data_IF_731556110609
#
_entry.id   IF_731556110609
#
_cell.length_a   1.000
_cell.length_b   1.000
_cell.length_c   1.000
_cell.angle_alpha   90.00
_cell.angle_beta   90.00
_cell.angle_gamma   90.00
#
_symmetry.space_group_name_H-M   'P 1'
#
loop_
_entity.id
_entity.type
_entity.pdbx_description
1 polymer ?
#
# COMPACT_ATOMS: atom_id res chain seq x y z
N UNK A 1 -68.88 53.35 -30.94
CA UNK A 1 -68.29 52.04 -31.38
C UNK A 1 -66.93 52.01 -30.51
N UNK A 2 -66.81 51.33 -29.60
CA UNK A 2 -65.47 51.24 -29.05
C UNK A 2 -65.36 50.02 -28.94
N UNK A 3 -64.39 49.33 -29.91
CA UNK A 3 -63.47 47.82 -30.43
C UNK A 3 -62.50 47.36 -28.93
N UNK A 4 -62.80 46.50 -27.99
CA UNK A 4 -62.35 45.61 -27.29
C UNK A 4 -61.55 44.83 -27.97
N UNK A 5 -60.33 44.94 -27.52
CA UNK A 5 -58.84 44.23 -27.75
C UNK A 5 -59.13 42.86 -26.60
N UNK A 6 -58.53 41.82 -26.92
CA UNK A 6 -58.20 40.73 -25.75
C UNK A 6 -56.87 40.60 -25.67
N UNK A 7 -56.94 41.24 -24.60
CA UNK A 7 -55.37 40.75 -23.85
C UNK A 7 -55.04 39.04 -23.55
N UNK A 8 -53.98 38.35 -23.97
CA UNK A 8 -53.95 36.86 -24.34
C UNK A 8 -52.83 36.42 -23.24
N UNK A 9 -53.27 36.58 -21.96
CA UNK A 9 -52.23 35.85 -20.70
C UNK A 9 -51.47 34.57 -21.36
N UNK A 10 -50.43 34.57 -21.97
CA UNK A 10 -49.21 33.55 -21.86
C UNK A 10 -48.78 32.87 -20.32
N UNK A 11 -49.39 31.68 -19.94
CA UNK A 11 -49.02 31.28 -18.54
C UNK A 11 -47.53 30.58 -18.69
N UNK A 12 -46.34 30.91 -18.57
CA UNK A 12 -45.36 29.84 -18.38
C UNK A 12 -45.60 29.46 -17.28
N UNK A 13 -45.68 28.14 -17.55
CA UNK A 13 -45.24 26.88 -16.78
C UNK A 13 -43.96 26.21 -16.81
N UNK A 14 -43.71 26.87 -15.67
CA UNK A 14 -42.30 25.88 -15.33
C UNK A 14 -41.97 24.87 -15.20
N UNK A 15 -41.89 23.61 -15.83
CA UNK A 15 -41.32 22.31 -15.31
C UNK A 15 -40.14 22.18 -14.82
N UNK A 16 -40.46 21.85 -13.59
CA UNK A 16 -39.70 21.77 -12.38
C UNK A 16 -38.43 20.40 -12.91
N UNK A 17 -37.07 20.97 -12.84
CA UNK A 17 -36.29 20.24 -13.09
C UNK A 17 -36.18 19.28 -12.60
N UNK A 18 -36.70 17.61 -12.88
CA UNK A 18 -36.53 16.66 -11.92
C UNK A 18 -34.78 16.03 -12.25
N UNK A 19 -34.55 16.61 -10.96
CA UNK A 19 -33.12 16.57 -9.98
C UNK A 19 -33.22 14.99 -10.11
N UNK A 20 -32.26 14.25 -10.38
CA UNK A 20 -31.67 12.96 -10.63
C UNK A 20 -31.99 12.89 -9.32
N UNK A 21 -32.56 11.85 -8.28
CA UNK A 21 -33.00 11.55 -7.25
C UNK A 21 -31.01 10.74 -6.75
N UNK A 22 -29.79 11.28 -5.92
CA UNK A 22 -29.12 10.69 -5.70
C UNK A 22 -29.07 9.44 -4.92
N UNK A 23 -29.04 7.85 -5.68
CA UNK A 23 -28.90 6.25 -5.03
C UNK A 23 -28.93 6.65 -3.51
N UNK A 24 -29.84 6.56 -2.69
CA UNK A 24 -29.60 6.21 -1.25
C UNK A 24 -28.44 5.79 -0.76
N UNK A 25 -28.08 4.84 -1.39
CA UNK A 25 -26.91 3.58 -0.99
C UNK A 25 -26.26 3.38 -2.21
N UNK A 26 -24.44 3.36 -2.46
CA UNK A 26 -23.42 2.92 -2.82
C UNK A 26 -22.82 2.12 -2.55
N UNK A 27 -22.06 1.20 -3.60
CA UNK A 27 -21.13 0.57 -2.74
C UNK A 27 -19.82 0.48 -4.05
N UNK A 28 -18.75 0.63 -3.01
CA UNK A 28 -17.18 0.47 -3.63
C UNK A 28 -16.71 -0.58 -3.09
N UNK A 29 -15.36 -0.91 -4.29
CA UNK A 29 -14.94 -1.75 -4.23
C UNK A 29 -13.35 -1.30 -4.06
N UNK A 30 -12.61 -1.23 -2.45
CA UNK A 30 -11.46 -1.22 -2.78
C UNK A 30 -10.48 -2.11 -2.95
N UNK A 31 -9.74 -2.21 -3.82
CA UNK A 31 -8.45 -3.50 -4.37
C UNK A 31 -7.59 -3.06 -3.56
N UNK A 32 -6.55 -3.59 -2.13
CA UNK A 32 -5.58 -3.23 -1.54
C UNK A 32 -4.74 -4.60 -1.39
N UNK A 33 -3.92 -4.26 -0.96
CA UNK A 33 -2.78 -4.53 -0.78
C UNK A 33 -2.60 -5.36 0.94
N UNK A 34 -2.21 -6.89 1.48
CA UNK A 34 -2.10 -7.35 2.46
C UNK A 34 -1.88 -6.77 4.06
N UNK A 35 -1.42 -5.88 4.08
CA UNK A 35 -0.73 -5.42 5.43
C UNK A 35 -2.04 -3.97 5.21
N UNK A 36 -2.87 -4.02 4.95
CA UNK A 36 -4.34 -2.54 5.24
C UNK A 36 -5.20 -3.02 5.26
N UNK A 37 -5.47 -4.27 5.66
CA UNK A 37 -6.70 -4.77 5.71
C UNK A 37 -6.97 -4.14 7.09
N UNK A 38 -6.33 -4.20 8.74
CA UNK A 38 -6.66 -3.86 9.78
C UNK A 38 -7.46 -1.98 10.06
N UNK A 39 -6.20 -1.82 8.77
CA UNK A 39 -6.77 0.01 8.18
C UNK A 39 -7.81 0.39 7.89
N UNK A 40 -8.34 0.05 6.50
CA UNK A 40 -9.26 0.28 5.98
C UNK A 40 -10.36 -0.67 6.49
N UNK A 41 -10.33 -1.61 7.40
CA UNK A 41 -11.59 -1.51 8.16
C UNK A 41 -12.14 -0.52 9.00
N UNK A 42 -11.61 -0.24 9.45
CA UNK A 42 -11.38 1.28 10.59
C UNK A 42 -11.90 2.64 9.50
N UNK A 43 -11.43 2.97 8.58
CA UNK A 43 -11.55 3.69 7.92
C UNK A 43 -12.37 3.37 7.05
N UNK A 44 -12.85 2.71 6.33
CA UNK A 44 -14.17 2.18 5.95
C UNK A 44 -15.42 2.61 6.71
N UNK A 45 -15.60 2.39 7.69
CA UNK A 45 -16.58 2.82 9.05
C UNK A 45 -16.69 4.29 9.35
N UNK A 46 -15.58 4.66 9.30
CA UNK A 46 -15.85 6.29 9.90
C UNK A 46 -15.78 7.14 8.63
N UNK A 47 -15.21 6.77 7.32
CA UNK A 47 -15.35 7.64 6.09
C UNK A 47 -17.23 7.59 5.82
N UNK A 48 -17.71 6.08 5.92
CA UNK A 48 -19.46 5.52 5.82
C UNK A 48 -19.90 6.63 6.80
N UNK A 49 -19.81 6.90 7.86
CA UNK A 49 -20.29 7.94 8.79
C UNK A 49 -20.11 9.51 7.99
N UNK A 50 -18.83 9.81 7.95
CA UNK A 50 -18.69 10.72 7.28
C UNK A 50 -19.27 10.93 6.17
N UNK A 51 -19.40 10.27 5.24
CA UNK A 51 -19.86 10.44 3.58
C UNK A 51 -21.47 10.50 4.08
N UNK A 52 -22.42 10.23 5.04
CA UNK A 52 -23.80 10.04 5.33
C UNK A 52 -24.17 11.08 5.91
N UNK A 53 -23.23 11.62 6.85
CA UNK A 53 -23.60 13.04 7.66
C UNK A 53 -23.50 14.08 6.47
N UNK A 54 -22.56 14.46 5.49
CA UNK A 54 -22.43 15.30 4.74
C UNK A 54 -23.09 14.66 3.27
N UNK A 55 -23.66 13.90 3.00
CA UNK A 55 -24.27 13.62 1.80
C UNK A 55 -25.94 13.27 1.49
N UNK A 56 -26.01 12.52 3.05
CA UNK A 56 -27.18 11.83 3.47
C UNK A 56 -26.94 10.55 2.64
N UNK A 57 -26.08 10.35 1.81
CA UNK A 57 -26.03 8.88 1.11
C UNK A 57 -25.16 7.64 2.08
N UNK A 58 -26.00 6.56 1.77
CA UNK A 58 -24.88 5.35 2.76
C UNK A 58 -23.81 4.72 1.71
N UNK A 59 -23.19 4.66 1.81
CA UNK A 59 -21.89 3.81 1.44
C UNK A 59 -21.15 2.54 1.89
N UNK A 60 -21.27 1.08 1.54
CA UNK A 60 -20.75 0.16 1.49
C UNK A 60 -19.57 0.13 0.92
N UNK A 61 -18.12 -0.12 1.73
CA UNK A 61 -16.98 -0.49 1.28
C UNK A 61 -16.48 -1.44 1.40
N UNK A 62 -16.52 -2.42 -0.02
CA UNK A 62 -16.05 -3.91 0.04
C UNK A 62 -14.49 -4.01 -0.44
N UNK A 63 -13.76 -4.91 0.39
CA UNK A 63 -12.25 -5.01 0.06
C UNK A 63 -11.88 -6.30 -0.22
N UNK A 64 -10.99 -6.10 -1.45
CA UNK A 64 -10.11 -7.41 -1.83
C UNK A 64 -9.00 -7.10 -1.22
N UNK A 65 -7.82 -7.89 -0.54
CA UNK A 65 -6.53 -7.71 -0.23
C UNK A 65 -5.76 -9.05 -0.59
N UNK A 66 -4.85 -8.95 -0.85
CA UNK A 66 -3.58 -10.02 -1.33
C UNK A 66 -2.20 -9.14 -1.25
N UNK A 67 -1.22 -9.90 -1.93
CA UNK A 67 -0.09 -10.00 -2.74
C UNK A 67 0.02 -8.63 -3.53
N UNK A 68 0.07 -7.52 -3.52
CA UNK A 68 0.11 -6.09 -4.23
C UNK A 68 -0.06 -6.35 -5.77
N UNK A 69 0.96 -7.23 -6.38
CA UNK A 69 0.95 -7.29 -7.99
C UNK A 69 0.20 -8.09 -8.14
N UNK A 70 -0.24 -9.12 -6.92
CA UNK A 70 -1.92 -10.22 -7.43
C UNK A 70 -2.78 -9.12 -7.79
N UNK A 71 -2.89 -8.30 -6.89
CA UNK A 71 -4.36 -7.63 -6.73
C UNK A 71 -3.97 -6.83 -8.12
N UNK A 72 -3.00 -5.99 -8.39
CA UNK A 72 -3.13 -5.19 -9.75
C UNK A 72 -3.22 -6.34 -10.79
N UNK A 73 -2.99 -7.39 -10.96
CA UNK A 73 -3.06 -8.22 -12.17
C UNK A 73 -4.35 -8.71 -12.09
N UNK A 74 -5.30 -9.00 -10.81
CA UNK A 74 -6.67 -9.11 -11.01
C UNK A 74 -7.71 -8.24 -11.45
N UNK A 75 -7.41 -7.06 -10.95
CA UNK A 75 -7.63 -6.02 -11.76
C UNK A 75 -7.88 -5.50 -13.43
N UNK A 76 -6.29 -5.79 -13.97
CA UNK A 76 -6.41 -5.82 -15.14
C UNK A 76 -7.01 -7.19 -16.00
N UNK A 77 -7.24 -8.18 -15.05
CA UNK A 77 -7.91 -9.50 -15.91
C UNK A 77 -9.71 -9.08 -14.93
N UNK A 78 -9.81 -7.96 -15.16
CA UNK A 78 -11.68 -7.65 -15.35
C UNK A 78 -11.68 -7.62 -14.22
N UNK A 79 -11.04 -7.43 -12.23
CA UNK A 79 -12.25 -7.33 -11.17
C UNK A 79 -12.17 -5.84 -11.16
N UNK A 80 -13.17 -5.53 -11.52
CA UNK A 80 -13.73 -3.83 -11.35
C UNK A 80 -13.82 -3.61 -9.87
N UNK A 81 -12.92 -3.09 -9.77
CA UNK A 81 -12.30 -2.25 -8.53
C UNK A 81 -12.66 -0.39 -8.74
N UNK A 82 -12.98 0.36 -8.29
CA UNK A 82 -13.87 1.62 -7.80
C UNK A 82 -12.78 2.08 -7.83
N UNK A 83 -11.91 2.06 -6.86
CA UNK A 83 -10.58 2.15 -5.79
C UNK A 83 -9.31 1.40 -5.71
N UNK A 84 -8.11 1.55 -5.94
CA UNK A 84 -7.23 0.71 -5.74
C UNK A 84 -5.71 1.48 -4.68
N UNK A 85 -5.97 0.94 -3.80
CA UNK A 85 -4.96 1.16 -2.90
C UNK A 85 -3.39 0.10 -2.60
N UNK A 86 -2.50 -0.08 -3.31
CA UNK A 86 -1.66 -0.59 -3.76
C UNK A 86 -0.06 -0.16 -2.77
N UNK A 87 0.87 -1.66 -2.64
CA UNK A 87 1.98 -1.10 -2.15
C UNK A 87 2.63 0.02 -2.90
N UNK A 88 2.74 -0.21 -4.16
CA UNK A 88 4.20 0.65 -4.59
C UNK A 88 3.37 1.47 -6.28
N UNK A 89 3.58 2.06 -6.53
CA UNK A 89 3.32 2.51 -7.82
C UNK A 89 3.25 2.09 -9.13
N UNK A 90 4.33 1.08 -9.26
CA UNK A 90 4.35 0.08 -10.42
C UNK A 90 3.08 -0.72 -10.72
N UNK A 91 2.58 -1.44 -9.55
CA UNK A 91 1.56 -2.03 -9.76
C UNK A 91 0.33 -1.48 -10.31
N UNK A 92 -0.06 -0.08 -9.66
CA UNK A 92 -1.14 1.24 -9.83
C UNK A 92 -0.59 1.21 -11.78
N UNK A 93 0.75 1.49 -11.94
CA UNK A 93 1.39 1.86 -13.83
C UNK A 93 0.93 0.52 -14.65
N UNK A 94 0.63 -0.34 -14.20
CA UNK A 94 0.46 -1.44 -14.78
C UNK A 94 -1.30 -1.45 -15.06
N UNK A 95 -1.90 -1.45 -13.98
CA UNK A 95 -3.10 -0.99 -14.60
C UNK A 95 -3.77 -0.04 -15.41
N UNK A 96 -2.87 0.94 -15.39
CA UNK A 96 -2.90 2.18 -16.15
C UNK A 96 -2.58 1.80 -17.48
N UNK A 97 -1.42 1.30 -17.97
CA UNK A 97 -1.09 1.00 -19.05
C UNK A 97 -1.73 -0.21 -19.80
N UNK A 98 -1.37 -1.59 -19.11
CA UNK A 98 -2.44 -2.77 -19.39
C UNK A 98 -4.34 -3.21 -19.44
N UNK A 99 -4.62 -1.91 -17.95
CA UNK A 99 -5.87 -2.05 -18.10
C UNK A 99 -6.63 -1.31 -18.75
N UNK A 100 -5.88 -0.01 -18.63
CA UNK A 100 -6.73 1.19 -19.80
C UNK A 100 -7.55 1.96 -18.74
N UNK A 101 -7.61 1.79 -17.68
CA UNK A 101 -9.06 1.82 -16.97
C UNK A 101 -8.71 3.26 -15.83
N UNK A 102 -7.62 3.67 -15.66
CA UNK A 102 -7.48 4.80 -15.20
C UNK A 102 -6.31 5.54 -15.92
N UNK A 103 -6.04 6.87 -15.83
CA UNK A 103 -4.97 7.91 -16.87
C UNK A 103 -3.79 7.63 -16.42
N UNK A 104 -2.93 7.52 -17.37
CA UNK A 104 -1.30 7.47 -16.86
C UNK A 104 -1.22 8.81 -15.75
N UNK A 105 -1.51 9.82 -15.92
CA UNK A 105 -0.95 10.76 -14.65
C UNK A 105 -1.79 10.16 -13.46
N UNK A 106 -2.15 9.79 -13.13
CA UNK A 106 -2.63 8.97 -11.67
C UNK A 106 -2.20 9.78 -10.45
N UNK A 107 -0.65 9.34 -10.73
CA UNK A 107 -0.28 9.91 -9.69
C UNK A 107 -0.28 11.64 -8.97
N UNK A 108 -0.42 12.10 -10.06
CA UNK A 108 -0.44 14.10 -10.03
C UNK A 108 -1.83 14.07 -9.14
N UNK A 109 -3.18 13.50 -9.17
CA UNK A 109 -4.44 13.92 -8.61
C UNK A 109 -4.60 13.83 -7.50
N UNK A 110 -3.39 13.48 -6.84
CA UNK A 110 -3.20 13.76 -5.26
C UNK A 110 -1.94 14.34 -4.65
N UNK A 111 -2.10 14.40 -3.34
CA UNK A 111 -0.77 14.92 -3.05
C UNK A 111 -0.09 13.81 -2.58
N UNK A 112 1.69 14.02 -2.37
CA UNK A 112 2.69 13.67 -2.17
C UNK A 112 2.75 12.26 -3.05
N UNK A 113 2.21 12.45 -4.52
CA UNK A 113 2.54 11.43 -5.53
C UNK A 113 1.39 10.36 -5.82
N UNK A 114 -0.11 10.74 -5.23
CA UNK A 114 -0.85 9.96 -4.28
C UNK A 114 -0.63 9.11 -3.46
N UNK A 115 0.43 9.07 -2.43
CA UNK A 115 0.52 8.38 -1.23
C UNK A 115 0.68 9.36 -0.02
N UNK A 116 -0.26 8.81 0.77
CA UNK A 116 -1.34 9.50 2.05
C UNK A 116 -0.79 8.89 3.18
N UNK A 117 0.07 8.15 3.30
CA UNK A 117 0.59 7.80 4.05
C UNK A 117 2.19 6.82 3.77
N UNK A 118 2.94 6.53 4.65
CA UNK A 118 4.14 6.10 4.06
C UNK A 118 4.72 4.86 5.26
N UNK A 119 5.52 4.01 5.30
CA UNK A 119 6.24 2.99 5.95
C UNK A 119 7.42 2.59 5.24
N UNK A 120 7.91 1.60 6.49
CA UNK A 120 9.28 1.70 5.88
C UNK A 120 9.59 -0.06 6.36
N UNK A 121 10.82 -0.42 5.69
CA UNK A 121 11.12 -1.81 6.36
C UNK A 121 11.79 -2.21 7.22
N UNK A 122 11.17 -3.14 8.11
CA UNK A 122 11.93 -3.55 9.81
C UNK A 122 12.56 -4.75 9.77
N UNK A 123 12.90 -5.35 10.86
CA UNK A 123 13.46 -6.85 10.93
C UNK A 123 12.71 -7.14 12.40
N UNK A 124 11.66 -8.52 12.29
CA UNK A 124 11.02 -8.43 13.56
C UNK A 124 11.59 -9.85 13.97
N UNK A 125 11.84 -9.95 14.97
CA UNK A 125 12.66 -11.26 15.52
C UNK A 125 12.04 -11.67 17.13
N UNK A 126 12.45 -12.95 17.35
CA UNK A 126 11.85 -13.60 18.49
C UNK A 126 12.15 -13.01 19.68
N UNK A 127 11.53 -12.76 20.71
CA UNK A 127 11.80 -12.52 22.21
C UNK A 127 13.40 -12.96 22.30
N UNK A 128 14.05 -11.81 22.68
CA UNK A 128 15.76 -12.16 23.10
C UNK A 128 16.60 -12.39 22.16
N UNK A 129 15.88 -12.08 21.14
CA UNK A 129 16.69 -12.06 19.47
C UNK A 129 17.40 -13.16 19.68
N UNK A 130 17.77 -14.17 19.63
CA UNK A 130 17.93 -15.57 19.84
C UNK A 130 19.49 -15.48 18.81
N UNK A 131 19.19 -15.41 17.59
CA UNK A 131 20.29 -15.19 17.07
C UNK A 131 21.15 -13.85 16.81
N UNK A 132 20.50 -12.79 17.73
CA UNK A 132 21.58 -11.49 17.61
C UNK A 132 21.51 -10.76 16.18
N UNK A 133 20.35 -10.65 16.13
CA UNK A 133 20.30 -9.60 14.20
C UNK A 133 20.20 -8.41 14.92
N UNK A 134 21.12 -7.92 14.57
CA UNK A 134 20.84 -6.62 14.67
C UNK A 134 20.87 -5.64 13.36
N UNK A 135 21.38 -5.88 12.37
CA UNK A 135 20.94 -5.11 11.13
C UNK A 135 21.63 -5.84 9.75
N UNK A 136 20.72 -5.57 8.49
CA UNK A 136 20.97 -6.11 7.16
C UNK A 136 21.78 -7.53 7.36
N UNK A 137 23.33 -7.22 7.61
CA UNK A 137 24.49 -8.08 7.26
C UNK A 137 23.83 -9.40 8.25
N UNK A 138 23.20 -9.47 9.09
CA UNK A 138 23.40 -10.63 9.49
C UNK A 138 22.27 -11.47 9.69
N UNK A 139 21.50 -11.02 8.42
CA UNK A 139 20.48 -12.10 7.45
C UNK A 139 21.10 -12.56 6.57
N UNK A 140 22.43 -12.85 6.52
CA UNK A 140 23.29 -13.37 5.11
C UNK A 140 23.94 -14.74 6.07
N UNK A 141 24.41 -14.32 7.21
CA UNK A 141 25.04 -15.45 8.42
C UNK A 141 24.52 -16.62 7.84
N UNK A 142 24.81 -17.77 7.66
CA UNK A 142 24.84 -19.09 7.66
C UNK A 142 23.91 -19.61 8.96
N UNK A 143 22.83 -20.54 9.03
CA UNK A 143 21.89 -20.78 10.45
C UNK A 143 21.26 -19.75 10.64
N UNK A 144 21.40 -18.50 10.04
CA UNK A 144 19.98 -17.50 10.14
C UNK A 144 18.86 -18.01 9.19
N UNK A 145 17.51 -18.14 9.52
CA UNK A 145 16.49 -18.48 9.03
C UNK A 145 15.42 -17.29 8.41
N UNK A 146 15.33 -17.11 7.32
CA UNK A 146 14.88 -15.62 6.88
C UNK A 146 13.36 -15.88 6.45
N UNK A 147 12.45 -14.82 6.71
CA UNK A 147 11.24 -14.84 6.54
C UNK A 147 10.89 -13.87 5.50
N UNK A 148 10.47 -13.78 4.02
CA UNK A 148 9.82 -12.61 4.00
C UNK A 148 9.10 -13.35 2.44
N UNK A 149 7.98 -12.70 1.80
CA UNK A 149 7.25 -13.10 0.62
C UNK A 149 8.07 -12.93 -0.62
N UNK A 150 6.78 -13.35 -1.66
CA UNK A 150 8.07 -13.68 -2.70
C UNK A 150 7.48 -12.28 -3.86
N UNK A 151 8.75 -11.89 -4.07
CA UNK A 151 8.85 -10.48 -4.88
C UNK A 151 7.89 -10.18 -6.70
N UNK A 152 7.44 -11.79 -6.91
CA UNK A 152 6.70 -12.03 -7.90
C UNK A 152 5.42 -11.84 -8.19
N UNK A 153 4.83 -11.51 -6.77
CA UNK A 153 3.49 -11.71 -6.26
C UNK A 153 3.06 -10.40 -5.23
N UNK A 154 4.56 -10.19 -4.39
CA UNK A 154 3.61 -9.44 -2.99
C UNK A 154 4.74 -7.91 -3.55
N UNK A 155 4.14 -7.08 -3.38
CA UNK A 155 4.88 -5.57 -3.59
C UNK A 155 5.65 -5.19 -1.90
N UNK A 156 5.51 -5.55 -1.02
CA UNK A 156 5.83 -5.51 0.04
C UNK A 156 7.44 -6.63 0.31
N UNK A 157 7.20 -7.50 -0.28
CA UNK A 157 8.95 -8.76 -1.12
C UNK A 157 9.46 -7.58 -1.82
N UNK A 158 8.88 -6.73 -2.83
CA UNK A 158 9.99 -6.13 -3.57
C UNK A 158 10.51 -4.78 -2.62
N UNK A 159 9.88 -3.84 -1.87
CA UNK A 159 10.63 -3.31 -0.79
C UNK A 159 11.38 -3.96 0.12
N UNK A 160 11.01 -5.14 0.80
CA UNK A 160 12.26 -6.06 1.34
C UNK A 160 13.68 -6.21 0.64
N UNK A 161 13.04 -6.44 -0.32
CA UNK A 161 14.20 -6.61 -1.10
C UNK A 161 15.24 -5.66 -1.73
N UNK A 162 14.48 -4.16 -2.33
CA UNK A 162 15.48 -3.39 -2.59
C UNK A 162 15.58 -2.48 -1.27
N UNK A 163 15.46 -2.77 0.07
CA UNK A 163 15.32 -2.07 1.39
C UNK A 163 17.14 -2.83 1.46
N UNK A 164 17.09 -3.93 1.17
CA UNK A 164 18.72 -5.01 1.52
C UNK A 164 19.65 -4.66 0.45
N UNK A 165 19.07 -4.57 -0.34
CA UNK A 165 19.85 -3.91 -1.50
C UNK A 165 20.44 -2.56 -1.94
N UNK A 166 20.02 -1.69 -1.40
CA UNK A 166 20.42 -0.30 -1.13
C UNK A 166 21.02 -0.13 0.03
N UNK A 167 20.81 -1.23 1.13
CA UNK A 167 21.89 -0.75 2.72
C UNK A 167 23.23 -1.64 1.85
N UNK A 168 23.30 -2.34 1.50
CA UNK A 168 24.84 -3.14 0.60
C UNK A 168 25.21 -2.30 -0.33
N UNK A 169 24.61 -1.48 -1.31
CA UNK A 169 25.10 -0.50 -2.31
C UNK A 169 25.68 0.77 -0.74
N UNK A 170 25.13 0.82 0.06
CA UNK A 170 25.92 2.26 1.33
C UNK A 170 27.02 1.47 2.11
N UNK A 171 27.29 0.30 1.87
CA UNK A 171 28.47 0.05 3.10
C UNK A 171 29.78 0.12 2.34
N UNK A 172 30.73 0.36 2.69
CA UNK A 172 32.21 0.86 2.31
C UNK A 172 32.24 -0.20 0.99
N UNK A 173 32.68 0.30 -0.11
CA UNK A 173 33.20 -0.35 -1.34
C UNK A 173 31.59 -0.88 -1.61
N UNK A 174 30.88 -0.32 -1.55
CA UNK A 174 29.77 -1.31 -2.35
C UNK A 174 29.15 -0.69 -3.48
N UNK A 175 28.59 -1.28 -4.51
CA UNK A 175 27.90 -1.33 -5.69
C UNK A 175 27.27 -2.71 -6.38
N UNK A 176 26.80 -2.46 -7.45
CA UNK A 176 25.60 -3.71 -7.83
C UNK A 176 26.31 -5.01 -7.35
N UNK A 177 27.39 -5.07 -7.85
CA UNK A 177 27.90 -6.71 -7.65
C UNK A 177 27.67 -7.07 -6.07
N UNK A 178 28.47 -6.66 -5.14
CA UNK A 178 28.21 -6.37 -3.69
C UNK A 178 26.86 -6.92 -2.99
N UNK A 179 26.35 -5.73 -3.71
CA UNK A 179 24.61 -5.67 -3.48
C UNK A 179 23.69 -7.34 -3.65
N UNK A 180 24.48 -7.53 -5.01
CA UNK A 180 23.55 -8.59 -5.67
C UNK A 180 24.35 -9.92 -4.60
N UNK A 181 25.65 -10.16 -4.60
CA UNK A 181 26.43 -11.27 -3.67
C UNK A 181 25.49 -11.04 -1.88
N UNK A 182 25.46 -10.12 -1.53
CA UNK A 182 24.65 -9.78 -0.01
C UNK A 182 23.30 -10.52 -0.40
N UNK A 183 22.54 -9.96 -1.70
CA UNK A 183 21.39 -10.62 -1.69
C UNK A 183 21.38 -12.03 -1.84
N UNK A 184 21.70 -12.43 -2.68
CA UNK A 184 22.12 -13.78 -3.09
C UNK A 184 22.63 -15.07 -1.29
N UNK A 185 23.09 -14.17 -0.69
CA UNK A 185 23.21 -14.93 0.65
C UNK A 185 22.34 -14.79 1.55
N UNK A 186 21.30 -13.82 1.34
CA UNK A 186 20.25 -13.97 1.83
C UNK A 186 18.90 -14.53 1.93
N UNK A 187 18.81 -14.46 0.56
CA UNK A 187 18.08 -15.31 -0.03
C UNK A 187 18.40 -17.07 0.04
N UNK A 188 19.94 -17.06 0.69
CA UNK A 188 19.90 -18.80 0.41
C UNK A 188 19.07 -19.01 1.82
N UNK A 189 19.02 -18.41 2.88
CA UNK A 189 18.32 -18.21 4.43
C UNK A 189 17.36 -18.23 4.61
N UNK A 190 16.07 -18.31 3.09
CA UNK A 190 14.76 -18.18 2.79
C UNK A 190 14.55 -19.45 2.54
N UNK A 191 13.88 -20.60 3.98
CA UNK A 191 13.18 -21.42 3.35
C UNK A 191 12.05 -21.34 2.84
N UNK A 192 11.34 -19.88 2.45
CA UNK A 192 9.38 -20.46 1.87
C UNK A 192 9.45 -19.06 1.32
N UNK A 193 8.75 -18.93 0.43
CA UNK A 193 8.23 -17.40 -0.13
C UNK A 193 6.94 -17.50 -0.11
N UNK A 194 5.99 -16.85 0.92
CA UNK A 194 4.60 -17.05 0.94
C UNK A 194 4.39 -15.98 -0.71
N UNK A 195 3.10 -15.94 -0.68
CA UNK A 195 2.43 -15.09 -1.91
C UNK A 195 2.66 -13.79 -1.17
N UNK A 196 2.28 -13.15 -0.19
CA UNK A 196 2.05 -11.68 0.22
C UNK A 196 2.35 -11.61 1.77
N UNK A 197 3.28 -10.57 2.78
CA UNK A 197 3.47 -9.76 3.33
C UNK A 197 2.99 -10.30 4.28
N UNK A 198 1.22 -10.88 4.72
CA UNK A 198 0.36 -11.22 5.47
C UNK A 198 0.92 -12.86 5.85
N UNK A 199 1.06 -13.82 4.52
CA UNK A 199 1.81 -14.85 5.08
C UNK A 199 2.60 -14.95 5.55
N UNK A 200 3.58 -14.21 5.30
CA UNK A 200 4.72 -14.27 5.53
C UNK A 200 4.82 -14.29 7.21
N UNK A 201 4.06 -12.87 7.83
CA UNK A 201 3.63 -12.76 9.21
C UNK A 201 3.09 -13.88 9.85
N UNK A 202 2.18 -14.60 9.16
CA UNK A 202 1.43 -15.90 9.63
C UNK A 202 2.44 -16.79 10.03
N UNK A 203 3.03 -17.41 9.08
CA UNK A 203 4.34 -18.42 8.81
C UNK A 203 5.13 -18.29 10.03
N UNK A 204 5.82 -17.05 10.12
CA UNK A 204 7.10 -16.15 11.15
C UNK A 204 6.00 -16.39 12.21
N UNK A 205 4.96 -15.76 12.79
CA UNK A 205 4.53 -15.43 14.54
C UNK A 205 3.29 -16.73 14.61
N UNK A 206 2.54 -17.36 13.68
CA UNK A 206 1.74 -18.10 14.11
C UNK A 206 2.29 -19.66 13.75
N UNK A 207 3.43 -20.05 12.84
CA UNK A 207 3.57 -21.32 12.47
C UNK A 207 5.08 -21.30 13.34
N UNK A 208 5.49 -20.46 13.75
CA UNK A 208 6.74 -20.43 14.84
C UNK A 208 7.87 -20.66 13.60
N UNK A 209 8.24 -20.07 12.20
CA UNK A 209 9.14 -20.76 10.99
C UNK A 209 10.14 -19.55 11.15
N UNK A 210 11.36 -20.06 11.14
CA UNK A 210 12.02 -18.44 10.98
C UNK A 210 12.57 -17.98 11.66
N UNK A 211 13.82 -17.28 12.20
CA UNK A 211 14.55 -16.29 12.99
C UNK A 211 14.20 -15.28 12.87
N UNK A 212 14.44 -14.36 11.55
CA UNK A 212 13.25 -13.18 11.32
C UNK A 212 12.75 -13.00 10.56
N UNK A 213 11.75 -11.92 10.75
CA UNK A 213 10.69 -11.53 9.63
C UNK A 213 11.58 -10.69 9.01
N UNK A 214 11.87 -10.35 7.50
CA UNK A 214 11.82 -9.04 7.09
C UNK A 214 10.46 -8.50 6.63
N UNK A 215 9.87 -7.38 7.41
CA UNK A 215 8.39 -6.73 7.48
C UNK A 215 8.16 -5.35 7.23
N UNK A 216 7.28 -5.02 6.88
CA UNK A 216 6.74 -3.71 6.91
C UNK A 216 6.57 -3.12 8.50
N UNK A 217 7.13 -2.14 8.21
CA UNK A 217 7.15 -1.45 9.78
C UNK A 217 5.24 -1.55 10.53
N UNK A 218 4.44 -1.49 10.01
CA UNK A 218 2.84 -1.47 10.90
C UNK A 218 2.94 -3.04 10.86
N UNK A 219 3.30 -4.13 9.85
CA UNK A 219 2.75 -5.27 10.31
C UNK A 219 3.78 -5.68 11.38
N UNK A 220 5.05 -5.37 11.40
CA UNK A 220 5.71 -6.04 12.68
C UNK A 220 5.14 -5.26 13.98
N UNK A 221 4.58 -3.97 14.18
CA UNK A 221 4.15 -3.31 14.96
C UNK A 221 2.57 -3.62 15.82
N UNK A 222 2.14 -3.89 14.21
CA UNK A 222 0.38 -4.89 14.80
C UNK A 222 0.86 -6.05 15.54
N UNK A 223 1.63 -6.86 15.20
CA UNK A 223 2.38 -8.09 15.60
C UNK A 223 2.38 -8.00 17.09
N UNK A 224 3.38 -7.28 17.29
CA UNK A 224 3.73 -6.79 18.64
C UNK A 224 2.61 -6.44 19.65
N UNK A 225 1.34 -5.41 19.18
CA UNK A 225 0.01 -5.36 19.67
C UNK A 225 -0.75 -5.96 19.64
N UNK A 226 -1.12 -6.91 18.88
CA UNK A 226 -1.99 -8.18 19.03
C UNK A 226 -1.55 -9.19 19.64
N UNK A 227 -0.25 -10.00 19.53
CA UNK A 227 -0.26 -10.93 20.06
C UNK A 227 0.70 -10.30 21.38
N UNK A 228 0.74 -9.49 22.21
CA UNK A 228 1.22 -9.02 23.41
C UNK A 228 2.52 -9.07 23.67
N UNK A 229 2.90 -7.77 24.59
CA UNK A 229 4.33 -7.74 24.39
C UNK A 229 5.13 -8.55 25.09
N UNK A 230 6.30 -9.01 24.36
CA UNK A 230 7.49 -10.16 25.15
C UNK A 230 7.06 -11.02 24.33
N UNK A 231 6.38 -11.47 22.92
CA UNK A 231 6.77 -12.35 22.06
C UNK A 231 7.48 -12.51 21.13
N UNK A 232 7.91 -10.85 20.81
CA UNK A 232 8.49 -10.52 19.50
C UNK A 232 9.41 -9.30 19.60
N UNK A 233 10.13 -8.87 19.06
CA UNK A 233 11.07 -7.17 19.02
C UNK A 233 11.59 -6.80 17.59
N UNK A 234 11.39 -5.43 17.32
CA UNK A 234 11.53 -5.10 16.38
C UNK A 234 13.02 -4.69 16.65
N UNK A 235 13.72 -5.11 15.41
CA UNK A 235 14.85 -4.23 15.29
C UNK A 235 14.93 -3.26 14.08
N UNK A 236 15.41 -1.85 14.61
CA UNK A 236 15.29 -0.97 13.19
C UNK A 236 16.41 -1.00 12.86
N UNK A 237 16.70 -1.30 11.43
CA UNK A 237 18.21 -1.62 10.61
C UNK A 237 18.51 -0.06 10.60
N UNK A 238 20.14 0.16 9.95
CA UNK A 238 20.74 1.29 10.16
C UNK A 238 20.13 2.42 9.04
N UNK A 239 20.03 1.38 8.09
CA UNK A 239 19.10 1.79 6.33
C UNK A 239 18.36 0.90 6.15
N UNK A 240 17.09 1.95 5.72
CA UNK A 240 15.86 1.47 5.21
C UNK A 240 15.74 1.88 4.18
N UNK A 241 14.31 1.95 3.80
CA UNK A 241 14.02 2.07 2.49
C UNK A 241 12.52 3.14 2.91
N UNK A 242 12.08 4.24 2.23
CA UNK A 242 10.74 5.15 2.05
C UNK A 242 9.96 4.26 1.32
N UNK A 243 8.88 3.50 2.24
CA UNK A 243 8.13 2.89 1.53
C UNK A 243 6.41 3.73 1.00
N UNK A 244 6.03 4.32 0.14
CA UNK A 244 5.02 4.96 0.14
C UNK A 244 4.20 4.48 -0.91
N UNK A 245 3.09 3.43 -0.16
CA UNK A 245 2.12 3.53 -0.65
C UNK A 245 1.23 3.95 -1.69
N UNK A 246 0.57 4.21 -3.21
CA UNK A 246 -0.29 4.24 -3.73
C UNK A 246 -1.82 4.65 -3.68
N UNK A 247 -2.23 5.85 -3.82
CA UNK A 247 -3.91 5.10 -4.05
C UNK A 247 -4.48 5.84 -5.30
N UNK A 248 -5.10 5.11 -6.01
CA UNK A 248 -6.03 5.57 -7.08
C UNK A 248 -7.18 5.44 -7.37
N UNK A 249 -8.45 6.13 -7.52
CA UNK A 249 -9.47 6.06 -8.39
C UNK A 249 -9.49 5.60 -9.86
N UNK A 250 -9.86 4.33 -10.05
CA UNK A 250 -10.08 4.03 -11.11
C UNK A 250 -11.40 4.06 -11.76
N UNK A 251 -10.75 5.39 -12.71
CA UNK A 251 -11.82 6.34 -13.57
C UNK A 251 -12.84 5.63 -14.12
N UNK A 252 -12.82 4.20 -15.07
CA UNK A 252 -13.48 3.87 -16.05
C UNK A 252 -14.43 2.77 -15.16
N UNK A 253 -14.47 2.36 -14.37
CA UNK A 253 -14.88 1.65 -13.27
C UNK A 253 -15.91 2.70 -12.31
N UNK A 254 -15.04 3.60 -11.82
CA UNK A 254 -15.95 4.13 -10.76
C UNK A 254 -17.51 5.00 -11.90
N UNK A 255 -17.07 5.88 -12.95
CA UNK A 255 -17.74 6.08 -14.24
C UNK A 255 -19.03 5.06 -14.25
N UNK A 256 -18.52 4.04 -14.82
CA UNK A 256 -19.60 2.40 -15.12
C UNK A 256 -20.29 2.32 -13.92
N UNK A 257 -19.79 2.36 -12.64
CA UNK A 257 -20.69 2.19 -11.49
C UNK A 257 -21.58 3.49 -10.91
N UNK A 258 -21.35 4.59 -11.51
CA UNK A 258 -21.64 6.44 -10.77
C UNK A 258 -21.25 6.34 -9.66
N UNK A 259 -20.10 5.94 -9.06
CA UNK A 259 -19.14 5.91 -7.86
C UNK A 259 -18.28 7.00 -7.93
N UNK A 260 -18.18 7.52 -8.96
CA UNK A 260 -17.10 8.91 -9.41
C UNK A 260 -16.95 9.12 -7.83
N UNK A 261 -18.04 10.70 -7.47
CA UNK A 261 -17.74 11.32 -6.64
C UNK A 261 -17.46 10.42 -4.93
N UNK A 262 -18.01 9.32 -4.93
CA UNK A 262 -17.56 8.77 -3.75
C UNK A 262 -16.31 8.03 -3.78
N UNK A 263 -15.88 7.66 -4.67
CA UNK A 263 -14.49 7.56 -5.20
C UNK A 263 -13.26 8.01 -4.46
N UNK A 264 -13.65 9.37 -5.51
CA UNK A 264 -12.91 10.36 -4.72
C UNK A 264 -12.81 10.99 -3.69
N UNK A 265 -14.09 11.11 -2.96
CA UNK A 265 -14.00 11.16 -1.72
C UNK A 265 -13.33 10.54 -0.51
N UNK A 266 -13.84 9.15 -1.08
CA UNK A 266 -12.82 8.45 -0.16
C UNK A 266 -11.14 8.49 0.19
N UNK A 267 -10.59 8.57 -1.32
CA UNK A 267 -9.01 8.66 -1.54
C UNK A 267 -8.90 10.19 -0.45
N UNK A 268 -9.22 11.07 -0.74
CA UNK A 268 -9.58 12.44 -0.42
C UNK A 268 -9.09 12.37 1.09
N UNK A 269 -10.34 11.47 1.82
CA UNK A 269 -10.35 11.76 2.87
C UNK A 269 -9.17 10.80 4.30
N UNK A 270 -8.39 9.86 3.29
CA UNK A 270 -7.06 9.57 3.40
C UNK A 270 -5.91 10.90 4.05
N UNK A 271 -6.23 11.85 3.61
CA UNK A 271 -5.42 13.45 3.68
C UNK A 271 -5.78 13.95 4.83
N UNK A 272 -6.91 13.81 5.07
CA UNK A 272 -7.92 14.59 6.23
C UNK A 272 -6.87 14.21 7.91
N UNK A 273 -7.07 14.91 8.65
CA UNK A 273 -6.64 14.99 9.95
C UNK A 273 -7.05 13.65 10.48
N UNK A 274 -8.63 13.14 10.59
CA UNK A 274 -9.17 11.94 10.80
C UNK A 274 -8.90 10.73 10.29
N UNK A 275 -8.28 11.10 8.74
CA UNK A 275 -7.93 9.59 7.59
C UNK A 275 -6.12 9.40 8.37
N UNK A 276 -6.21 10.51 8.15
CA UNK A 276 -4.08 10.34 9.03
C UNK A 276 -4.06 9.49 10.40
N UNK A 277 -5.00 10.08 10.94
CA UNK A 277 -4.94 9.64 12.77
C UNK A 277 -4.95 8.22 12.41
N UNK A 278 -6.03 7.70 11.48
CA UNK A 278 -6.37 6.07 11.47
C UNK A 278 -5.32 5.42 11.40
N UNK A 279 -4.66 6.21 10.08
CA UNK A 279 -3.39 5.62 9.41
C UNK A 279 -2.23 5.39 10.76
N UNK A 280 -2.34 6.75 11.78
CA UNK A 280 -1.22 6.62 12.49
C UNK A 280 -1.77 5.44 13.70
N UNK A 281 -2.80 5.24 13.92
CA UNK A 281 -3.51 4.18 14.51
C UNK A 281 -3.09 2.71 14.86
N UNK A 282 -2.99 2.22 13.06
CA UNK A 282 -2.35 1.44 12.33
C UNK A 282 -1.00 0.82 11.87
N UNK A 283 -0.51 2.21 12.87
CA UNK A 283 1.11 2.08 12.67
C UNK A 283 1.72 2.60 10.95
N UNK A 284 0.67 3.33 10.13
CA UNK A 284 1.29 3.74 9.12
C UNK A 284 1.91 5.18 9.38
N UNK A 285 2.83 6.07 9.05
CA UNK A 285 3.34 7.43 9.12
C UNK A 285 3.01 8.05 8.49
N UNK A 286 1.98 8.96 9.30
CA UNK A 286 0.95 10.07 9.01
C UNK A 286 2.13 11.28 8.33
N UNK A 287 1.60 12.00 6.68
CA UNK A 287 2.43 13.19 6.55
C UNK A 287 1.54 14.29 6.75
N UNK A 288 0.95 14.38 7.55
CA UNK A 288 0.32 15.69 8.14
C UNK A 288 1.16 16.05 9.87
N UNK A 289 1.72 17.14 9.41
CA UNK A 289 2.98 17.23 10.52
C UNK A 289 2.36 17.23 12.09
N UNK A 290 0.59 17.86 12.14
CA UNK A 290 -0.02 18.11 13.27
C UNK A 290 -0.22 16.37 14.05
N UNK A 291 -0.12 14.83 13.03
CA UNK A 291 -0.71 14.01 13.28
C UNK A 291 0.26 13.25 13.58
N UNK A 292 1.63 13.54 12.73
CA UNK A 292 2.65 12.84 13.21
C UNK A 292 3.84 13.78 14.45
N UNK A 293 3.19 14.72 14.60
CA UNK A 293 3.79 15.12 16.19
C UNK A 293 2.83 14.54 17.33
N UNK A 294 1.78 14.14 17.42
CA UNK A 294 1.11 12.94 18.31
C UNK A 294 1.42 12.00 18.35
N UNK A 295 1.51 11.20 17.24
CA UNK A 295 1.79 9.47 17.05
C UNK A 295 3.44 9.33 16.52
N UNK A 296 4.55 10.50 16.43
CA UNK A 296 5.24 10.05 16.46
C UNK A 296 6.27 8.88 17.02
N UNK A 297 6.25 9.17 18.15
CA UNK A 297 7.17 8.25 19.17
C UNK A 297 7.17 6.69 19.32
N UNK A 298 6.04 6.51 18.41
CA UNK A 298 5.76 4.91 18.09
C UNK A 298 6.58 4.72 17.43
N UNK A 299 7.47 5.27 16.16
CA UNK A 299 8.21 4.68 15.24
C UNK A 299 9.81 4.90 15.26
N UNK A 300 10.37 3.83 15.06
CA UNK A 300 11.82 4.12 15.49
C UNK A 300 12.49 4.91 14.21
N UNK A 301 13.49 5.78 15.12
CA UNK A 301 14.86 6.66 13.99
C UNK A 301 15.15 5.49 13.25
N UNK A 302 15.34 5.51 11.73
CA UNK A 302 16.02 4.99 10.98
C UNK A 302 16.54 6.16 9.85
N UNK A 303 17.69 5.71 8.54
CA UNK A 303 17.88 6.53 7.81
C UNK A 303 17.08 5.49 6.73
N UNK A 304 16.24 6.41 5.93
CA UNK A 304 15.11 6.14 5.12
C UNK A 304 15.97 6.56 3.38
N UNK A 305 16.05 5.81 2.76
CA UNK A 305 16.52 5.77 0.87
C UNK A 305 15.43 6.09 0.37
N UNK A 306 14.93 6.55 -0.91
CA UNK A 306 13.69 6.68 -1.60
C UNK A 306 14.29 5.71 -2.77
N UNK A 307 12.61 5.46 -3.50
CA UNK A 307 13.11 4.48 -4.41
C UNK A 307 14.15 5.50 -5.64
N UNK A 308 13.30 6.59 -5.74
CA UNK A 308 13.98 7.26 -7.03
C UNK A 308 15.42 7.74 -6.63
N UNK A 309 16.25 8.18 -5.75
CA UNK A 309 17.61 8.58 -5.09
C UNK A 309 18.64 7.05 -5.46
N UNK A 310 18.10 5.98 -5.45
CA UNK A 310 18.86 4.80 -5.18
C UNK A 310 18.87 4.24 -6.72
N UNK A 311 17.07 3.90 -7.23
CA UNK A 311 17.08 2.71 -8.22
C UNK A 311 16.37 3.68 -9.60
N UNK A 312 16.18 4.48 -9.33
CA UNK A 312 16.01 5.97 -10.43
C UNK A 312 14.68 5.69 -10.59
N UNK A 313 13.92 5.66 -9.55
CA UNK A 313 12.37 5.21 -9.36
C UNK A 313 11.62 3.70 -9.70
N UNK A 314 10.44 3.70 -9.80
CA UNK A 314 9.69 1.92 -9.92
C UNK A 314 9.76 1.37 -11.21
N UNK A 315 9.66 1.69 -12.19
CA UNK A 315 9.86 1.07 -13.52
C UNK A 315 11.37 0.90 -14.00
N UNK A 316 12.56 0.95 -13.91
CA UNK A 316 14.05 0.92 -13.64
C UNK A 316 13.95 -0.10 -12.68
N UNK A 317 13.43 0.08 -11.49
CA UNK A 317 13.55 -0.78 -10.51
C UNK A 317 12.84 -2.09 -10.72
N UNK A 318 12.01 -2.32 -11.55
CA UNK A 318 11.22 -3.27 -11.98
C UNK A 318 11.92 -4.09 -12.94
N UNK A 319 12.40 -3.18 -14.04
CA UNK A 319 13.29 -3.76 -15.39
C UNK A 319 14.33 -4.38 -15.16
N UNK A 320 15.04 -3.97 -14.19
CA UNK A 320 16.10 -4.60 -13.79
C UNK A 320 16.17 -5.84 -12.83
N UNK A 321 15.41 -5.43 -11.62
CA UNK A 321 15.00 -6.28 -10.38
C UNK A 321 14.26 -7.51 -10.78
N UNK A 322 13.25 -7.05 -11.06
CA UNK A 322 11.89 -8.40 -10.88
C UNK A 322 10.70 -8.18 -12.34
N UNK A 323 11.28 -8.02 -13.51
CA UNK A 323 10.98 -8.56 -14.44
C UNK A 323 11.47 -9.62 -15.18
N UNK A 324 10.57 -10.45 -15.83
CA UNK A 324 11.26 -11.93 -16.15
C UNK A 324 12.04 -12.22 -16.66
N UNK A 325 13.11 -13.06 -16.22
CA UNK A 325 14.78 -12.79 -16.08
C UNK A 325 15.57 -11.82 -15.24
N UNK A 326 15.07 -11.35 -15.00
CA UNK A 326 15.99 -10.24 -13.81
C UNK A 326 16.84 -10.90 -12.73
N UNK A 327 17.16 -9.53 -12.56
CA UNK A 327 18.19 -10.14 -11.08
C UNK A 327 17.13 -10.73 -9.64
N UNK A 328 16.25 -10.68 -9.73
CA UNK A 328 16.14 -11.40 -8.73
C UNK A 328 15.24 -12.90 -9.18
N UNK A 329 15.35 -13.05 -10.40
CA UNK A 329 15.11 -14.41 -10.87
C UNK A 329 16.53 -15.53 -10.85
N UNK A 330 17.69 -14.19 -11.25
CA UNK A 330 18.82 -14.89 -11.46
C UNK A 330 19.71 -15.11 -9.80
N UNK A 331 19.21 -14.67 -9.11
CA UNK A 331 19.62 -15.01 -7.59
C UNK A 331 18.97 -16.16 -6.81
N UNK A 332 17.32 -15.93 -6.85
CA UNK A 332 16.57 -16.87 -6.46
C UNK A 332 16.29 -18.11 -7.35
N UNK A 333 16.85 -19.14 -7.13
CA UNK A 333 16.97 -20.12 -8.16
C UNK A 333 16.07 -21.65 -7.17
N UNK A 334 14.63 -21.74 -6.97
CA UNK A 334 14.16 -22.76 -6.50
C UNK A 334 15.21 -24.16 -6.59
N UNK A 335 15.58 -24.82 -5.78
CA UNK A 335 16.17 -26.76 -6.15
C UNK A 335 17.44 -26.53 -6.94
N UNK A 336 18.38 -25.28 -6.26
CA UNK A 336 20.15 -25.21 -6.19
C UNK A 336 20.82 -24.46 -5.39
#
# INVERSE_FOLDING_TARGET
MRILAPTLLLTFTALPLAGQATPKRVTLLNVSYDPTRELYQDFNQQFAAYWKDKTGQDVKVRQSHGGSGKQARSVIDGLEADVVTLALAYDIDQIAEKGGTLPAAWQARLPNNSSPYTSTIVLLVRRGNPKGIRDWADLAKPGVAVITPNPKTSGGARWNYLAAWAWALRQPGGSDATARDFVGKLYKNVPVLDAGARGSTTTFVERGIGDVLIAWENEALLAIKELGPGKFEVIAPSISILAEPPVSVNDKVAAKHGTGAVAEAYLQYLYTEAGQAIAAKHFYRPRLASVAAKYGAQFPKMTLLTIDDVFGGWKKAHASHFADGALFDQIYRPGR
#
